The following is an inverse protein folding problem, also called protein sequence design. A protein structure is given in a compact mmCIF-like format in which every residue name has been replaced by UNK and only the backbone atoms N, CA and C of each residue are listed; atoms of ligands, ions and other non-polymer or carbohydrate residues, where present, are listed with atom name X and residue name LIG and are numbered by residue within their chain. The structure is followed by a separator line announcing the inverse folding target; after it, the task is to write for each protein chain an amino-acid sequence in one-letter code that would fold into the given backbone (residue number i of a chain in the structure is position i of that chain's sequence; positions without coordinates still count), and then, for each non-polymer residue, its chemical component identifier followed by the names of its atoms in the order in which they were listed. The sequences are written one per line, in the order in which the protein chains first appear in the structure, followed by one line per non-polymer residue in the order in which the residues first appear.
data_IF_916521773139
#
_entry.id   IF_916521773139
#
_cell.length_a   1.000
_cell.length_b   1.000
_cell.length_c   1.000
_cell.angle_alpha   90.00
_cell.angle_beta   90.00
_cell.angle_gamma   90.00
#
_symmetry.space_group_name_H-M   'P 1'
#
loop_
_entity.id
_entity.type
_entity.pdbx_description
1 polymer ?
#
# COMPACT_ATOMS: atom_id res chain seq x y z
N UNK A 1 -2.62 -15.11 9.93
CA UNK A 1 -3.12 -14.04 8.98
C UNK A 1 -2.77 -12.54 8.85
N UNK A 2 -2.39 -12.26 7.89
CA UNK A 2 -1.58 -10.85 7.51
C UNK A 2 -2.57 -9.58 8.43
N UNK A 3 -1.61 -8.74 9.03
CA UNK A 3 -2.14 -7.77 9.77
C UNK A 3 -2.62 -6.62 8.51
N UNK A 4 -3.59 -6.12 8.70
CA UNK A 4 -4.13 -4.98 8.06
C UNK A 4 -3.37 -3.51 8.63
N UNK A 5 -2.21 -2.91 8.30
CA UNK A 5 -1.89 -1.84 9.07
C UNK A 5 -1.20 -0.92 7.71
N UNK A 6 -0.95 0.44 8.63
CA UNK A 6 0.29 1.65 7.55
C UNK A 6 1.78 0.44 7.06
N UNK A 7 1.46 0.67 5.97
CA UNK A 7 2.70 -0.01 5.66
C UNK A 7 2.50 -1.24 4.91
N UNK A 8 0.76 -2.18 5.20
CA UNK A 8 1.06 -2.97 4.39
C UNK A 8 1.22 -3.41 2.99
N UNK A 9 1.49 -3.95 2.37
CA UNK A 9 1.22 -4.69 0.73
C UNK A 9 -0.03 -4.93 0.69
N UNK A 10 -0.65 -4.64 -0.63
CA UNK A 10 -2.10 -4.89 -1.23
C UNK A 10 -2.43 -4.87 -2.46
N UNK A 11 -3.22 -5.87 -2.54
CA UNK A 11 -3.60 -5.94 -4.62
C UNK A 11 -5.08 -6.09 -4.13
N UNK A 12 -5.38 -5.29 -5.08
CA UNK A 12 -7.21 -4.89 -5.59
C UNK A 12 -7.75 -6.26 -6.44
N UNK A 13 -8.32 -6.73 -5.73
CA UNK A 13 -8.89 -7.98 -6.28
C UNK A 13 -10.34 -7.53 -7.02
N UNK A 14 -10.89 -6.38 -7.30
CA UNK A 14 -12.04 -5.88 -7.56
C UNK A 14 -12.17 -4.48 -7.90
N UNK A 15 -13.03 -4.27 -8.98
CA UNK A 15 -13.07 -2.94 -9.75
C UNK A 15 -12.36 -2.67 -10.87
N UNK A 16 -12.27 -1.37 -11.32
CA UNK A 16 -11.77 -1.01 -12.43
C UNK A 16 -10.09 -1.19 -12.16
N UNK A 17 -9.48 -0.94 -11.20
CA UNK A 17 -8.23 -1.14 -10.47
C UNK A 17 -7.53 -2.83 -10.39
N UNK A 18 -8.30 -3.97 -10.66
CA UNK A 18 -8.36 -5.36 -10.31
C UNK A 18 -6.70 -5.34 -10.72
N UNK A 19 -6.05 -5.94 -10.08
CA UNK A 19 -4.85 -6.33 -10.14
C UNK A 19 -3.83 -5.33 -9.86
N UNK A 20 -4.05 -3.64 -9.34
CA UNK A 20 -3.25 -3.08 -9.06
C UNK A 20 -2.69 -3.36 -7.66
N UNK A 21 -1.31 -3.12 -7.35
CA UNK A 21 -0.95 -3.27 -6.29
C UNK A 21 -0.35 -2.06 -5.33
N UNK A 22 -0.91 -1.85 -4.25
CA UNK A 22 -1.05 -0.70 -3.25
C UNK A 22 -0.40 -1.08 -1.79
N UNK A 23 -0.15 0.22 -1.15
CA UNK A 23 0.47 0.29 0.44
C UNK A 23 -0.65 1.09 0.77
N UNK A 24 -1.27 0.16 1.94
CA UNK A 24 -2.23 1.23 3.12
C UNK A 24 -1.35 2.05 3.49
N UNK A 25 -2.46 3.18 3.67
CA UNK A 25 -1.69 4.14 4.08
C UNK A 25 -2.20 5.14 5.22
N UNK A 26 -3.54 4.46 5.81
CA UNK A 26 -4.17 4.89 6.56
C UNK A 26 -5.55 3.76 6.79
N UNK A 27 -5.82 3.63 8.32
CA UNK A 27 -6.83 3.07 8.75
C UNK A 27 -7.70 3.59 9.90
N UNK A 28 -7.84 4.63 10.36
CA UNK A 28 -8.61 5.07 11.10
C UNK A 28 -9.88 5.14 10.53
N UNK A 29 -10.06 5.58 9.54
CA UNK A 29 -11.91 5.05 8.95
C UNK A 29 -11.66 4.83 7.80
N UNK A 30 -11.54 3.81 8.04
CA UNK A 30 -11.50 2.34 6.67
C UNK A 30 -10.15 2.63 6.26
N UNK A 31 -9.76 1.88 4.82
CA UNK A 31 -8.79 1.19 4.37
C UNK A 31 -8.57 2.47 2.97
N UNK A 32 -7.39 3.32 3.45
CA UNK A 32 -6.87 4.17 2.32
C UNK A 32 -5.57 3.61 1.64
N UNK A 33 -5.84 3.13 0.69
CA UNK A 33 -4.64 2.96 -0.34
C UNK A 33 -4.04 3.76 -1.16
N UNK A 34 -2.40 3.66 -1.42
CA UNK A 34 -2.43 4.89 -2.28
C UNK A 34 -0.82 3.55 -3.07
N UNK A 35 -0.56 3.93 -4.19
CA UNK A 35 0.71 3.17 -5.15
C UNK A 35 1.16 4.58 -5.30
N UNK A 36 1.33 5.58 -4.93
CA UNK A 36 2.74 6.82 -5.53
C UNK A 36 2.81 6.96 -6.59
N UNK A 37 2.27 7.33 -7.32
CA UNK A 37 1.77 7.33 -8.60
C UNK A 37 -0.04 7.83 -9.03
N UNK A 38 -0.74 6.95 -9.47
CA UNK A 38 -2.08 7.35 -9.77
C UNK A 38 -2.54 7.93 -8.67
N UNK A 39 -2.65 7.00 -7.40
CA UNK A 39 -3.22 7.24 -5.90
C UNK A 39 -2.44 7.85 -5.13
N UNK A 40 -2.13 9.01 -5.25
CA UNK A 40 -1.18 9.70 -4.00
C UNK A 40 -1.09 10.22 -2.75
N UNK A 41 -0.10 10.22 -1.67
CA UNK A 41 -0.68 10.22 -0.19
C UNK A 41 -1.79 11.35 -0.14
N UNK A 42 -1.57 12.46 -0.91
CA UNK A 42 -2.55 13.72 -0.86
C UNK A 42 -4.20 13.45 -0.90
N UNK A 43 -4.26 12.35 -2.09
CA UNK A 43 -5.88 12.02 -2.08
C UNK A 43 -5.52 10.31 -2.64
N UNK A 44 -5.74 9.55 -1.17
CA UNK A 44 -5.12 8.39 -1.02
C UNK A 44 -6.88 7.34 -1.58
N UNK A 45 -6.58 6.60 -2.68
CA UNK A 45 -8.09 5.97 -2.48
C UNK A 45 -8.58 5.08 -1.08
N UNK A 46 -10.21 5.36 -0.85
CA UNK A 46 -11.00 4.65 -0.10
C UNK A 46 -10.97 2.64 -0.86
N UNK A 47 -10.54 1.30 0.13
CA UNK A 47 -10.92 0.50 -0.73
C UNK A 47 -12.09 -0.03 0.67
N UNK A 48 -12.42 -1.15 0.63
CA UNK A 48 -13.27 -1.73 1.07
C UNK A 48 -12.27 -2.94 1.08
N UNK A 49 -11.78 -3.66 2.71
CA UNK A 49 -10.82 -4.62 2.91
C UNK A 49 -11.15 -5.70 2.25
N UNK A 50 -12.25 -6.40 1.90
CA UNK A 50 -12.77 -7.51 1.49
C UNK A 50 -12.40 -7.33 -0.31
N UNK A 51 -12.44 -6.36 -0.75
CA UNK A 51 -11.85 -6.17 -1.52
C UNK A 51 -10.46 -6.43 -2.22
N UNK A 52 -9.84 -6.57 -0.82
CA UNK A 52 -8.21 -6.68 -0.69
C UNK A 52 -7.72 -7.71 -0.92
N UNK A 53 -6.40 -8.20 -1.59
CA UNK A 53 -5.69 -9.18 -0.93
C UNK A 53 -4.67 -8.80 0.05
N UNK A 54 -4.37 -8.94 0.80
CA UNK A 54 -3.35 -8.82 2.00
C UNK A 54 -2.18 -9.18 1.72
N UNK A 55 -1.20 -8.70 1.46
CA UNK A 55 0.05 -9.85 0.87
C UNK A 55 1.27 -9.73 2.49
N UNK A 56 1.44 -11.08 2.65
CA UNK A 56 2.69 -10.89 3.66
C UNK A 56 3.64 -10.65 3.19
N UNK A 57 4.89 -9.40 2.98
CA UNK A 57 5.37 -8.88 3.10
C UNK A 57 5.89 -7.34 3.47
N UNK A 58 6.71 -7.03 4.25
CA UNK A 58 7.01 -5.97 4.35
C UNK A 58 8.51 -5.32 4.13
N UNK A 59 8.64 -4.05 3.99
CA UNK A 59 9.40 -3.36 3.91
C UNK A 59 9.69 -2.61 4.69
N UNK A 60 11.07 -3.25 5.81
CA UNK A 60 11.64 -2.56 6.78
C UNK A 60 11.55 -1.22 7.11
N UNK A 61 12.32 -0.63 5.38
CA UNK A 61 13.09 0.83 5.29
C UNK A 61 11.77 2.12 4.88
N UNK A 62 10.24 1.59 4.83
CA UNK A 62 9.36 1.69 4.45
C UNK A 62 8.64 1.98 5.85
N UNK A 63 9.16 0.82 6.79
CA UNK A 63 8.20 0.79 8.23
C UNK A 63 8.79 1.93 8.62
N UNK A 64 10.04 1.97 8.83
CA UNK A 64 10.90 3.18 9.64
C UNK A 64 10.51 4.59 9.03
N UNK A 65 10.35 4.89 7.58
CA UNK A 65 9.75 5.93 7.12
C UNK A 65 8.70 6.68 7.82
N UNK A 66 7.53 5.02 7.91
CA UNK A 66 6.12 5.68 8.14
C UNK A 66 6.22 6.02 9.60
N UNK A 67 6.83 5.22 10.54
CA UNK A 67 7.09 5.49 11.93
C UNK A 67 7.66 6.65 12.05
N UNK A 68 8.84 7.81 11.15
CA UNK A 68 9.72 9.03 11.48
C UNK A 68 8.39 9.86 10.86
N UNK A 69 7.52 9.41 10.18
CA UNK A 69 6.59 10.28 9.23
C UNK A 69 6.75 11.30 8.64
N UNK A 70 7.91 10.23 7.61
CA UNK A 70 8.47 11.05 7.14
C UNK A 70 7.61 10.20 5.67
N UNK A 71 6.91 9.27 5.51
CA UNK A 71 6.36 8.96 3.96
C UNK A 71 5.70 9.74 3.03
N UNK A 72 6.59 9.53 1.72
CA UNK A 72 6.39 10.50 0.91
C UNK A 72 5.75 9.42 -0.28
N UNK A 73 5.11 10.05 -1.67
CA UNK A 73 4.59 9.01 -2.79
C UNK A 73 5.69 8.37 -3.27
N UNK A 74 7.06 9.02 -3.43
CA UNK A 74 7.76 8.38 -4.02
C UNK A 74 8.70 7.24 -3.51
N UNK A 75 8.26 7.18 -2.23
CA UNK A 75 8.72 6.19 -0.81
C UNK A 75 8.00 4.64 -1.42
N UNK A 76 6.35 4.95 -1.44
CA UNK A 76 5.81 4.07 -2.16
C UNK A 76 5.76 3.30 -3.23
N UNK A 77 6.23 4.42 -4.10
CA UNK A 77 6.46 3.86 -5.60
C UNK A 77 7.48 3.05 -5.58
N UNK A 78 8.41 3.38 -4.63
CA UNK A 78 9.88 2.77 -5.20
C UNK A 78 9.75 1.44 -4.05
N UNK A 79 8.99 1.13 -3.09
CA UNK A 79 8.66 -0.20 -2.57
C UNK A 79 7.81 -0.58 -3.06
N UNK A 80 7.02 -0.14 -3.69
CA UNK A 80 5.81 -1.34 -5.14
C UNK A 80 6.96 -1.92 -5.80
N UNK A 81 8.00 -1.13 -6.51
CA UNK A 81 8.44 -1.47 -7.27
C UNK A 81 9.46 -2.57 -6.94
N UNK A 82 10.07 -2.51 -5.97
CA UNK A 82 10.77 -3.55 -5.51
C UNK A 82 10.25 -4.57 -4.79
N UNK A 83 8.71 -4.56 -4.55
CA UNK A 83 8.43 -5.63 -3.85
C UNK A 83 7.94 -6.71 -5.28
N UNK A 84 7.56 -6.03 -6.44
CA UNK A 84 7.11 -6.59 -8.20
C UNK A 84 8.57 -6.92 -8.60
N UNK A 85 9.71 -6.04 -8.47
CA UNK A 85 11.25 -7.16 -8.70
C UNK A 85 11.64 -8.20 -7.77
N UNK A 86 10.88 -8.25 -6.64
CA UNK A 86 11.48 -9.52 -5.60
C UNK A 86 10.41 -10.81 -6.40
N UNK A 87 9.15 -10.73 -6.98
CA UNK A 87 8.31 -11.62 -7.50
C UNK A 87 8.91 -12.25 -8.65
N UNK A 88 9.85 -11.99 -9.16
CA UNK A 88 10.76 -12.33 -10.50
C UNK A 88 11.64 -13.26 -10.57
#
# INVERSE_FOLDING_TARGET
MADVRKGSFCRSMAGHDKGSYYIIVDTAEGVKVSDGKYKKLANPKNKNIKHLEIIEYRDEELDRIIEQNKLRDENIKYSIKKYLAHLK
#
